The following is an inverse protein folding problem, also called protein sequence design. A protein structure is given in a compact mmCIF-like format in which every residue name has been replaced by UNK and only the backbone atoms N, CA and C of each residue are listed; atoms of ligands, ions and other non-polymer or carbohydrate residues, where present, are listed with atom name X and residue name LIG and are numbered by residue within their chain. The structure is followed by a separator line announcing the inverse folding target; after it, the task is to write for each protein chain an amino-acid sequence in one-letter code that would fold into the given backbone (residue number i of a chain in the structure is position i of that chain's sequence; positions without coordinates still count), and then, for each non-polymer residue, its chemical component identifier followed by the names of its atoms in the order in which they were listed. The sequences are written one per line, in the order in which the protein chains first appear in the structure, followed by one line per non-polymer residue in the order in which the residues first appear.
data_IF_383311283075
#
_entry.id   IF_383311283075
#
_cell.length_a   1.000
_cell.length_b   1.000
_cell.length_c   1.000
_cell.angle_alpha   90.00
_cell.angle_beta   90.00
_cell.angle_gamma   90.00
#
_symmetry.space_group_name_H-M   'P 1'
#
loop_
_entity.id
_entity.type
_entity.pdbx_description
1 polymer ?
#
# COMPACT_ATOMS: atom_id res chain seq x y z
N UNK A 1 10.00 4.82 19.01
CA UNK A 1 10.33 4.72 17.89
C UNK A 1 11.75 4.59 17.78
N UNK A 2 12.09 4.31 15.93
CA UNK A 2 13.30 4.29 15.92
C UNK A 2 13.75 5.29 14.22
N UNK A 3 14.63 5.85 14.36
CA UNK A 3 15.34 6.17 13.32
C UNK A 3 16.15 5.56 12.62
N UNK A 4 16.52 5.48 11.50
CA UNK A 4 17.49 5.19 10.56
C UNK A 4 17.87 6.58 9.47
N UNK A 5 18.98 6.70 9.14
CA UNK A 5 19.37 7.89 8.33
C UNK A 5 20.81 7.77 7.81
N UNK A 6 21.32 8.26 6.48
CA UNK A 6 22.51 7.42 6.21
C UNK A 6 23.55 8.58 7.36
N UNK A 7 23.44 9.53 8.40
CA UNK A 7 23.95 9.43 9.36
C UNK A 7 23.86 8.48 10.58
N UNK A 8 23.22 7.97 10.54
CA UNK A 8 23.49 6.82 11.74
C UNK A 8 24.35 6.11 11.46
N UNK A 9 25.51 6.29 10.64
CA UNK A 9 26.46 5.27 9.93
C UNK A 9 25.29 3.84 9.57
N UNK A 10 24.25 3.51 9.07
CA UNK A 10 23.56 2.45 8.88
C UNK A 10 23.14 1.80 10.31
N UNK A 11 23.24 2.31 11.33
CA UNK A 11 22.24 1.56 12.68
C UNK A 11 21.16 2.03 12.71
N UNK A 12 20.10 1.35 13.43
CA UNK A 12 19.21 1.92 14.12
C UNK A 12 19.05 2.86 15.34
N UNK A 13 18.78 4.15 15.38
CA UNK A 13 18.45 4.43 16.54
C UNK A 13 17.56 4.90 17.58
N UNK A 14 17.00 4.07 18.74
CA UNK A 14 15.81 4.24 19.39
C UNK A 14 15.64 5.46 20.54
N UNK A 15 14.38 6.34 20.12
CA UNK A 15 13.94 6.97 21.11
C UNK A 15 14.13 6.36 22.61
N UNK A 16 14.30 6.99 23.61
CA UNK A 16 14.82 6.81 24.72
C UNK A 16 13.05 7.60 25.18
N UNK A 17 13.00 6.87 26.72
CA UNK A 17 11.47 7.69 27.54
C UNK A 17 12.63 8.53 28.09
N UNK A 18 11.36 10.02 28.35
CA UNK A 18 12.09 10.76 28.89
C UNK A 18 12.46 10.53 30.71
N UNK A 19 13.71 11.24 31.26
CA UNK A 19 13.97 10.60 32.30
C UNK A 19 13.12 11.18 33.35
N UNK A 20 12.77 10.26 34.23
CA UNK A 20 12.21 10.15 35.59
C UNK A 20 12.23 11.49 36.22
N UNK A 21 12.94 12.27 36.16
CA UNK A 21 12.79 13.77 37.18
C UNK A 21 12.62 15.02 35.50
N UNK A 22 11.79 14.85 34.62
CA UNK A 22 12.20 16.01 33.69
C UNK A 22 13.18 16.96 33.18
N UNK A 23 14.15 16.12 33.80
CA UNK A 23 15.56 16.82 33.03
C UNK A 23 15.32 16.35 31.16
N UNK A 24 15.56 17.74 30.91
CA UNK A 24 15.93 17.24 29.01
C UNK A 24 16.89 16.58 28.60
N UNK A 25 17.06 15.15 28.83
CA UNK A 25 17.93 14.41 28.38
C UNK A 25 17.81 14.56 26.85
N UNK A 26 18.78 15.33 26.08
CA UNK A 26 19.01 15.09 24.62
C UNK A 26 19.15 13.82 24.24
N UNK A 27 18.12 13.39 23.13
CA UNK A 27 17.63 11.91 22.75
C UNK A 27 18.23 12.50 21.30
N UNK A 28 19.12 11.30 21.13
CA UNK A 28 19.69 11.48 19.92
C UNK A 28 18.81 11.36 18.78
N UNK A 29 17.86 10.16 18.90
CA UNK A 29 17.27 9.87 17.74
C UNK A 29 16.12 10.88 17.70
N UNK A 30 15.18 11.20 18.75
CA UNK A 30 14.70 12.59 18.46
C UNK A 30 15.04 13.89 17.89
N UNK A 31 16.12 14.20 18.20
CA UNK A 31 17.32 15.08 17.60
C UNK A 31 17.20 15.01 16.07
N UNK A 32 17.50 13.78 15.92
CA UNK A 32 17.83 13.47 14.17
C UNK A 32 16.82 13.31 13.40
N UNK A 33 15.36 13.02 14.36
CA UNK A 33 13.65 13.46 13.67
C UNK A 33 13.03 14.22 13.32
N UNK A 34 13.53 15.15 14.40
CA UNK A 34 13.20 16.73 14.12
C UNK A 34 13.98 17.56 13.09
N UNK A 35 15.59 16.92 13.15
CA UNK A 35 16.19 17.71 12.44
C UNK A 35 16.00 17.15 10.67
N UNK A 36 15.15 15.79 10.40
CA UNK A 36 15.39 15.29 9.38
C UNK A 36 13.09 16.15 8.76
N UNK A 37 12.66 15.97 9.91
CA UNK A 37 11.27 16.37 9.62
C UNK A 37 11.43 17.74 8.94
N UNK A 38 12.54 18.99 9.80
CA UNK A 38 12.95 20.45 9.32
C UNK A 38 13.38 20.62 8.06
N UNK A 39 14.16 19.24 7.50
CA UNK A 39 15.16 18.95 6.59
C UNK A 39 13.57 18.82 4.99
N UNK A 40 13.04 18.24 5.35
CA UNK A 40 11.98 17.66 4.60
C UNK A 40 10.87 18.96 4.36
N UNK A 41 10.97 19.82 5.37
CA UNK A 41 10.35 21.47 4.88
C UNK A 41 10.97 22.35 4.27
N UNK A 42 12.39 22.67 4.60
CA UNK A 42 13.45 23.42 3.75
C UNK A 42 13.53 22.70 2.32
N UNK A 43 13.89 21.60 2.10
CA UNK A 43 14.24 21.13 0.35
C UNK A 43 13.41 22.07 -0.46
N UNK A 44 14.26 21.93 -1.38
CA UNK A 44 13.56 22.26 -3.08
C UNK A 44 12.85 21.65 -3.00
N UNK A 45 13.32 20.22 -3.43
CA UNK A 45 12.62 19.34 -4.05
C UNK A 45 12.13 18.15 -2.62
N UNK A 46 10.74 17.88 -2.56
CA UNK A 46 10.42 16.63 -2.46
C UNK A 46 9.94 15.57 -2.73
N UNK A 47 10.71 14.52 -2.73
CA UNK A 47 10.01 13.23 -3.05
C UNK A 47 9.61 12.30 -1.65
N UNK A 48 7.98 11.94 -2.03
CA UNK A 48 7.22 10.79 -0.67
C UNK A 48 7.67 10.07 -2.01
N UNK A 49 8.18 8.57 -1.33
CA UNK A 49 7.82 7.58 -2.16
C UNK A 49 6.71 6.42 -0.92
N UNK A 50 5.64 6.64 -1.14
CA UNK A 50 4.74 6.28 0.25
C UNK A 50 4.45 4.71 -0.53
N UNK A 51 5.12 3.63 0.06
CA UNK A 51 5.16 2.01 -0.31
C UNK A 51 3.86 1.71 -0.52
N UNK A 52 3.98 0.65 -0.64
CA UNK A 52 2.18 -0.10 -1.45
C UNK A 52 1.47 -0.64 0.47
N UNK A 53 2.47 -1.00 1.62
CA UNK A 53 2.00 -0.96 2.66
C UNK A 53 1.20 0.51 3.50
N UNK A 54 1.21 1.72 2.76
CA UNK A 54 0.41 3.00 3.64
C UNK A 54 -0.88 3.15 3.50
N UNK A 55 -1.81 2.15 2.82
CA UNK A 55 -2.97 2.12 3.00
C UNK A 55 -3.27 0.93 3.69
N UNK A 56 -2.17 -0.31 4.07
CA UNK A 56 -2.54 -0.99 4.51
C UNK A 56 -2.61 -1.21 6.07
N UNK A 57 -1.96 0.40 6.34
CA UNK A 57 -2.64 0.95 7.69
C UNK A 57 -3.59 1.42 8.30
N UNK A 58 -4.52 1.59 7.32
CA UNK A 58 -5.89 2.51 7.88
C UNK A 58 -6.78 1.41 8.86
N UNK A 59 -7.48 1.65 9.50
CA UNK A 59 -8.34 0.64 10.05
C UNK A 59 -7.59 -0.38 11.09
N UNK A 60 -6.25 -0.59 10.96
CA UNK A 60 -5.61 -1.62 11.72
C UNK A 60 -5.75 -1.05 13.06
N UNK A 61 -5.89 -2.02 14.05
CA UNK A 61 -6.50 -2.28 15.27
C UNK A 61 -4.13 -1.97 16.05
N UNK A 62 -4.40 -0.90 16.68
CA UNK A 62 -2.94 -0.21 17.11
C UNK A 62 -2.63 -1.25 18.33
N UNK A 63 -3.08 -1.81 18.96
CA UNK A 63 -3.04 -2.77 20.28
C UNK A 63 -2.95 -4.15 19.68
N UNK A 64 -3.34 -4.89 18.44
CA UNK A 64 -2.96 -5.95 18.40
C UNK A 64 -1.94 -6.53 17.07
N UNK A 65 -0.92 -4.70 16.85
CA UNK A 65 0.11 -5.27 15.72
C UNK A 65 0.68 -5.98 16.25
N UNK A 66 1.11 -6.48 17.65
CA UNK A 66 2.34 -8.43 17.17
C UNK A 66 1.46 -9.13 17.01
N UNK A 67 0.25 -9.11 16.28
CA UNK A 67 -0.42 -10.51 15.72
C UNK A 67 -0.78 -10.25 14.40
N UNK A 68 -0.34 -9.55 13.75
CA UNK A 68 -0.35 -9.32 12.76
C UNK A 68 -1.21 -8.14 12.00
N UNK A 69 -2.22 -8.52 10.89
CA UNK A 69 -3.15 -6.85 10.61
C UNK A 69 -4.46 -7.60 10.72
N UNK A 70 -4.79 -6.96 12.12
CA UNK A 70 -6.32 -7.41 12.62
C UNK A 70 -6.88 -5.93 12.04
N UNK A 71 -7.97 -6.30 11.39
CA UNK A 71 -9.00 -4.79 11.72
C UNK A 71 -9.29 -4.44 12.78
N UNK A 72 -9.70 -2.93 12.93
CA UNK A 72 -10.71 -2.31 14.32
C UNK A 72 -12.28 -2.46 14.02
N UNK A 73 -12.57 -2.91 14.96
CA UNK A 73 -13.90 -3.95 15.20
C UNK A 73 -15.06 -2.91 14.11
N UNK A 74 -15.55 -3.99 13.17
CA UNK A 74 -16.61 -3.42 12.31
C UNK A 74 -16.01 -2.20 11.16
N UNK A 75 -14.43 -2.48 10.97
CA UNK A 75 -14.00 -1.84 9.99
C UNK A 75 -13.26 -2.64 8.91
N UNK A 76 -12.94 -2.55 7.79
CA UNK A 76 -12.41 -3.27 6.82
C UNK A 76 -10.75 -2.58 6.64
N UNK A 77 -10.10 -3.79 6.43
CA UNK A 77 -8.79 -3.76 6.29
C UNK A 77 -8.90 -3.31 4.04
N UNK A 78 -7.75 -2.47 3.97
CA UNK A 78 -7.24 -2.89 2.84
C UNK A 78 -7.27 -4.27 2.14
N UNK A 79 -7.03 -4.84 0.96
CA UNK A 79 -6.48 -6.04 0.55
C UNK A 79 -5.23 -5.60 0.28
N UNK A 80 -4.45 -7.10 0.17
CA UNK A 80 -3.40 -7.13 -0.23
C UNK A 80 -3.36 -7.71 -1.76
N UNK A 81 -2.37 -8.26 -2.72
CA UNK A 81 -2.28 -8.78 -3.29
C UNK A 81 -3.00 -10.04 -3.85
N UNK A 82 -2.26 -10.59 -2.52
CA UNK A 82 -2.87 -11.86 -2.40
C UNK A 82 -4.44 -12.07 -1.76
N UNK A 83 -4.53 -11.42 -1.21
CA UNK A 83 -6.05 -11.12 -0.82
C UNK A 83 -7.40 -11.21 -2.13
N UNK A 84 -6.92 -10.28 -2.93
CA UNK A 84 -7.53 -9.89 -4.48
C UNK A 84 -7.45 -11.30 -5.21
N UNK A 85 -6.03 -11.81 -4.86
CA UNK A 85 -5.66 -13.14 -6.03
C UNK A 85 -7.20 -14.08 -5.34
N UNK A 86 -7.22 -14.47 -4.07
CA UNK A 86 -7.93 -15.51 -3.11
C UNK A 86 -9.25 -15.22 -3.84
N UNK A 87 -9.38 -13.64 -3.66
CA UNK A 87 -10.96 -13.57 -3.90
C UNK A 87 -11.26 -13.49 -4.90
N UNK A 88 -10.59 -13.03 -5.97
CA UNK A 88 -10.87 -13.48 -7.86
C UNK A 88 -11.20 -14.99 -7.68
N UNK A 89 -10.51 -15.62 -7.60
CA UNK A 89 -10.25 -17.53 -7.51
C UNK A 89 -11.36 -17.94 -6.93
N UNK A 90 -12.02 -17.23 -5.73
CA UNK A 90 -13.00 -18.03 -5.15
C UNK A 90 -14.52 -17.23 -6.13
N UNK A 91 -14.66 -16.14 -5.95
CA UNK A 91 -15.69 -15.63 -7.47
C UNK A 91 -15.98 -16.26 -8.61
N UNK A 92 -14.53 -16.45 -9.32
CA UNK A 92 -14.98 -16.71 -10.84
C UNK A 92 -14.77 -18.29 -10.64
N UNK A 93 -14.68 -19.16 -9.45
CA UNK A 93 -14.56 -20.30 -9.53
C UNK A 93 -13.47 -21.54 -10.47
N UNK A 94 -14.16 -22.63 -11.23
CA UNK A 94 -13.62 -22.96 -12.52
C UNK A 94 -13.05 -22.47 -13.35
N UNK A 95 -13.33 -21.40 -14.06
CA UNK A 95 -13.07 -19.82 -14.89
C UNK A 95 -11.88 -19.65 -14.61
N UNK A 96 -11.33 -19.72 -12.97
CA UNK A 96 -10.17 -19.14 -13.04
C UNK A 96 -8.82 -19.80 -13.58
N UNK A 97 -9.04 -21.44 -13.27
CA UNK A 97 -7.68 -22.25 -14.08
C UNK A 97 -7.76 -22.29 -15.34
N UNK A 98 -9.05 -22.57 -15.60
CA UNK A 98 -8.90 -22.18 -17.52
C UNK A 98 -8.46 -20.57 -17.75
N UNK A 99 -8.83 -19.57 -17.15
CA UNK A 99 -8.06 -18.30 -17.65
C UNK A 99 -6.94 -18.15 -17.49
N UNK A 100 -6.07 -19.18 -15.90
CA UNK A 100 -4.97 -19.24 -16.17
C UNK A 100 -4.16 -19.96 -16.98
N UNK A 101 -4.42 -20.48 -17.36
CA UNK A 101 -4.00 -21.59 -18.83
C UNK A 101 -3.75 -20.82 -20.14
N UNK A 102 -5.20 -20.12 -20.22
CA UNK A 102 -5.30 -19.30 -21.81
C UNK A 102 -4.65 -18.17 -21.75
N UNK A 103 -4.42 -17.30 -20.66
CA UNK A 103 -3.75 -16.21 -20.40
C UNK A 103 -1.73 -16.40 -20.25
N UNK A 104 -1.44 -17.45 -20.46
CA UNK A 104 -0.24 -17.79 -20.34
C UNK A 104 0.37 -17.01 -19.38
N UNK A 105 0.25 -16.69 -18.00
CA UNK A 105 0.94 -15.94 -16.67
C UNK A 105 2.06 -17.07 -16.69
N UNK A 106 3.42 -16.14 -16.56
CA UNK A 106 4.59 -16.87 -15.94
C UNK A 106 4.26 -17.45 -14.71
N UNK A 107 5.15 -18.49 -14.20
CA UNK A 107 4.54 -19.14 -13.08
C UNK A 107 4.83 -18.64 -12.20
N UNK A 108 6.20 -17.80 -11.81
CA UNK A 108 6.57 -16.78 -10.97
C UNK A 108 5.63 -15.76 -10.61
N UNK A 109 4.83 -14.74 -11.34
CA UNK A 109 3.93 -14.06 -11.44
C UNK A 109 2.40 -15.29 -10.43
N UNK A 110 2.34 -16.15 -10.88
CA UNK A 110 0.99 -16.88 -10.19
C UNK A 110 1.69 -17.19 -8.65
N UNK A 111 3.08 -17.44 -8.71
CA UNK A 111 3.41 -18.19 -7.39
C UNK A 111 3.30 -16.65 -6.06
N UNK A 112 3.17 -15.23 -6.62
CA UNK A 112 3.26 -14.21 -6.08
C UNK A 112 1.79 -13.98 -5.90
N UNK A 113 0.58 -14.57 -6.72
CA UNK A 113 -0.63 -14.40 -6.61
C UNK A 113 -0.85 -12.75 -6.92
N UNK A 114 -0.12 -12.10 -8.38
CA UNK A 114 0.03 -10.95 -8.88
C UNK A 114 -1.62 -11.22 -9.87
N UNK A 115 -2.65 -10.13 -9.40
CA UNK A 115 -3.64 -10.30 -9.86
C UNK A 115 -3.73 -9.32 -11.40
N UNK A 116 -2.74 -8.19 -10.97
CA UNK A 116 -2.60 -7.15 -11.81
C UNK A 116 -1.73 -7.61 -13.34
N UNK A 117 -0.59 -8.88 -12.88
CA UNK A 117 0.04 -8.98 -14.00
C UNK A 117 -1.06 -10.45 -14.70
N UNK A 118 -1.59 -10.61 -13.79
CA UNK A 118 -2.86 -11.79 -14.79
C UNK A 118 -4.26 -11.45 -15.50
N UNK A 119 -4.65 -10.19 -15.01
CA UNK A 119 -5.22 -9.15 -15.79
C UNK A 119 -4.62 -8.43 -16.95
N UNK A 120 -3.30 -8.28 -16.87
CA UNK A 120 -2.85 -7.73 -18.12
C UNK A 120 -2.64 -8.96 -19.19
N UNK A 121 -2.41 -10.07 -18.50
CA UNK A 121 -2.08 -11.20 -19.63
C UNK A 121 -3.68 -11.79 -20.61
N UNK A 122 -4.68 -11.58 -19.10
CA UNK A 122 -5.71 -11.71 -20.06
C UNK A 122 -6.68 -10.99 -21.18
N UNK A 123 -6.17 -9.75 -20.73
CA UNK A 123 -6.05 -8.74 -21.49
C UNK A 123 -5.65 -9.06 -23.06
N UNK A 124 -4.45 -8.88 -22.94
CA UNK A 124 -3.40 -9.85 -24.34
C UNK A 124 -4.05 -10.86 -25.11
N UNK A 125 -4.21 -11.71 -24.13
CA UNK A 125 -4.83 -12.99 -24.20
C UNK A 125 -6.29 -13.30 -25.26
N UNK A 126 -7.64 -11.89 -24.82
CA UNK A 126 -8.96 -11.96 -25.60
C UNK A 126 -8.46 -11.03 -27.04
N UNK A 127 -7.53 -10.67 -27.33
CA UNK A 127 -7.10 -10.15 -28.19
C UNK A 127 -6.46 -11.40 -29.29
N UNK A 128 -5.83 -12.21 -28.99
CA UNK A 128 -5.42 -13.22 -29.28
C UNK A 128 -5.92 -14.93 -29.62
N UNK A 129 -6.60 -15.48 -28.85
CA UNK A 129 -7.24 -16.10 -28.84
C UNK A 129 -8.13 -15.92 -29.82
N UNK A 130 -8.24 -17.19 -30.85
CA UNK A 130 -9.12 -17.85 -31.89
C UNK A 130 -10.27 -18.77 -31.70
N UNK A 131 -10.09 -19.39 -30.72
CA UNK A 131 -11.79 -19.92 -30.49
C UNK A 131 -12.57 -18.90 -29.77
N UNK A 132 -13.83 -18.11 -29.62
CA UNK A 132 -15.00 -17.56 -29.53
C UNK A 132 -15.27 -18.16 -28.15
N UNK A 133 -15.53 -19.20 -27.64
CA UNK A 133 -15.80 -19.29 -26.70
C UNK A 133 -14.74 -19.20 -25.59
N UNK A 134 -13.00 -19.36 -25.43
CA UNK A 134 -11.95 -19.33 -24.83
C UNK A 134 -12.48 -17.26 -24.52
N UNK A 135 -12.14 -16.83 -25.64
CA UNK A 135 -12.29 -15.12 -25.51
C UNK A 135 -12.96 -14.62 -24.63
N UNK A 136 -15.08 -14.94 -24.73
CA UNK A 136 -15.92 -14.99 -24.14
C UNK A 136 -15.66 -14.97 -22.71
N UNK A 137 -14.99 -16.45 -22.50
CA UNK A 137 -14.57 -16.85 -21.08
C UNK A 137 -13.64 -15.40 -19.99
N UNK A 138 -12.43 -15.84 -21.19
CA UNK A 138 -11.35 -14.61 -20.56
C UNK A 138 -11.97 -13.18 -20.19
N UNK A 139 -12.78 -12.99 -21.48
CA UNK A 139 -13.22 -11.30 -21.25
C UNK A 139 -14.70 -10.94 -20.04
N UNK A 140 -15.34 -12.07 -19.82
CA UNK A 140 -16.28 -12.31 -18.67
C UNK A 140 -15.45 -12.53 -17.15
N UNK A 141 -14.61 -12.98 -17.40
CA UNK A 141 -13.07 -13.09 -16.36
C UNK A 141 -12.54 -11.45 -16.08
N UNK A 142 -12.16 -11.01 -16.79
CA UNK A 142 -11.64 -9.84 -16.52
C UNK A 142 -12.98 -8.94 -15.75
N UNK A 143 -13.77 -8.46 -16.30
CA UNK A 143 -15.01 -8.05 -15.71
C UNK A 143 -15.44 -8.10 -14.90
N UNK A 144 -15.53 -9.49 -14.25
CA UNK A 144 -15.84 -10.00 -13.08
C UNK A 144 -14.61 -9.59 -12.06
N UNK A 145 -13.65 -10.06 -12.21
CA UNK A 145 -12.20 -9.59 -11.56
C UNK A 145 -12.12 -8.31 -11.12
N UNK A 146 -11.97 -7.39 -12.32
CA UNK A 146 -12.23 -6.10 -11.78
C UNK A 146 -13.20 -5.48 -10.97
N UNK A 147 -14.30 -5.88 -11.36
CA UNK A 147 -15.25 -5.88 -10.40
C UNK A 147 -14.90 -5.70 -9.13
N UNK A 148 -14.68 -7.24 -8.94
CA UNK A 148 -14.15 -7.85 -7.38
C UNK A 148 -13.21 -7.30 -7.04
N UNK A 149 -12.52 -6.94 -7.32
CA UNK A 149 -10.79 -5.72 -6.96
C UNK A 149 -11.47 -4.57 -6.73
N UNK A 150 -12.23 -3.88 -7.50
CA UNK A 150 -12.64 -2.61 -7.31
C UNK A 150 -13.61 -2.60 -5.96
N UNK A 151 -14.16 -3.44 -5.46
CA UNK A 151 -15.65 -3.34 -4.62
C UNK A 151 -14.46 -3.56 -3.13
N UNK A 152 -13.24 -4.93 -3.18
CA UNK A 152 -12.52 -5.27 -2.28
C UNK A 152 -11.87 -3.83 -2.34
N UNK A 153 -11.09 -3.23 -2.49
CA UNK A 153 -9.91 -1.76 -2.41
C UNK A 153 -11.39 -0.81 -2.04
N UNK A 154 -12.44 -0.58 -1.92
CA UNK A 154 -13.55 -0.11 -1.32
C UNK A 154 -13.40 -0.06 0.15
N UNK A 155 -12.71 -0.35 0.61
CA UNK A 155 -12.35 -0.59 2.24
C UNK A 155 -12.38 0.52 3.43
N UNK A 156 -12.39 2.13 2.88
CA UNK A 156 -12.72 3.04 3.36
C UNK A 156 -14.44 3.66 3.61
N UNK A 157 -14.73 3.86 4.60
CA UNK A 157 -15.95 4.45 4.78
C UNK A 157 -15.80 6.09 4.83
N UNK A 158 -16.85 7.04 5.10
CA UNK A 158 -16.46 8.36 5.42
C UNK A 158 -16.22 8.71 6.75
N UNK A 159 -16.40 7.96 7.86
CA UNK A 159 -15.63 7.81 9.46
C UNK A 159 -14.87 7.63 9.56
N UNK A 160 -14.32 6.54 8.90
CA UNK A 160 -12.89 5.98 8.76
C UNK A 160 -11.62 7.43 9.60
N UNK A 161 -11.14 6.87 10.36
CA UNK A 161 -10.07 7.48 11.14
C UNK A 161 -8.86 7.68 10.07
N UNK A 162 -9.00 9.27 9.06
CA UNK A 162 -7.29 9.48 8.17
C UNK A 162 -6.92 10.29 9.12
N UNK A 163 -6.96 10.60 10.01
CA UNK A 163 -6.21 12.18 10.51
C UNK A 163 -4.69 12.17 10.29
N UNK A 164 -4.11 10.82 10.88
CA UNK A 164 -2.87 11.11 10.83
C UNK A 164 -2.03 11.27 9.30
N UNK A 165 -3.39 10.83 8.06
CA UNK A 165 -2.87 10.98 6.54
C UNK A 165 -2.87 11.94 6.10
N UNK A 166 -4.04 12.60 6.88
CA UNK A 166 -4.49 13.97 6.69
C UNK A 166 -3.57 15.40 7.24
N UNK A 167 -2.81 15.11 7.98
CA UNK A 167 -2.34 15.81 8.83
C UNK A 167 -0.77 15.74 8.51
N UNK A 168 -0.55 14.48 7.55
CA UNK A 168 0.95 14.22 7.18
C UNK A 168 0.73 15.21 5.47
N UNK A 169 -0.82 14.86 5.01
CA UNK A 169 -0.73 15.89 3.68
C UNK A 169 -0.89 17.41 4.00
N UNK A 170 -1.22 18.03 5.05
CA UNK A 170 -1.42 19.54 5.51
C UNK A 170 -0.05 19.87 5.70
N UNK A 171 1.04 18.71 6.00
CA UNK A 171 1.81 19.43 7.03
C UNK A 171 3.05 19.45 5.45
N UNK A 172 2.67 18.69 4.66
CA UNK A 172 3.03 18.65 2.96
C UNK A 172 2.80 19.68 2.22
N UNK A 173 1.82 20.23 2.58
CA UNK A 173 1.15 21.23 1.76
C UNK A 173 1.19 22.65 1.85
N UNK A 174 1.79 22.81 3.77
CA UNK A 174 2.35 23.94 3.98
C UNK A 174 3.35 24.43 3.46
N UNK A 175 4.19 23.59 2.67
CA UNK A 175 5.84 24.25 2.20
C UNK A 175 5.17 25.95 1.13
N UNK A 176 6.46 26.46 1.27
CA UNK A 176 6.07 28.14 0.58
C UNK A 176 5.88 27.76 -0.41
N UNK A 177 4.56 28.83 -1.53
CA UNK A 177 4.64 28.71 -3.11
C UNK A 177 5.87 28.71 -3.73
N UNK A 178 6.94 29.53 -2.97
CA UNK A 178 7.98 29.72 -4.03
C UNK A 178 9.01 28.62 -4.06
N UNK A 179 8.82 27.18 -3.97
CA UNK A 179 9.68 26.51 -3.46
C UNK A 179 8.45 25.56 -4.86
N UNK A 180 9.56 24.41 -4.91
CA UNK A 180 8.67 23.07 -6.47
C UNK A 180 7.72 23.00 -5.34
N UNK A 181 6.74 22.21 -6.10
CA UNK A 181 5.24 21.56 -6.05
C UNK A 181 6.10 19.96 -5.29
N UNK A 182 5.60 19.49 -4.08
CA UNK A 182 5.50 18.42 -3.63
C UNK A 182 5.01 17.34 -4.37
N UNK A 183 6.00 16.48 -4.54
CA UNK A 183 5.81 15.23 -5.45
C UNK A 183 5.37 14.06 -4.50
N UNK A 184 4.43 13.40 -4.67
CA UNK A 184 3.86 12.22 -3.92
C UNK A 184 3.80 11.27 -4.88
N UNK A 185 4.86 10.05 -4.23
CA UNK A 185 4.36 9.00 -5.57
C UNK A 185 3.98 7.82 -4.51
N UNK A 186 2.78 7.06 -4.89
CA UNK A 186 2.19 6.11 -4.44
C UNK A 186 2.80 5.01 -5.36
N UNK A 187 3.55 3.83 -4.67
CA UNK A 187 3.29 2.63 -5.25
C UNK A 187 1.99 2.15 -4.75
N UNK A 188 1.12 1.75 -5.94
CA UNK A 188 0.19 0.50 -5.79
C UNK A 188 1.09 -0.90 -6.62
#
# INVERSE_FOLDING_TARGET
MQVFTYRSARQWEKTRAPGENGEPVSDPALDEIQRGLSDCFRCNNLVVLTGLGTSLHVNVDAEKRTEGRKPVEGKRLAPTMWDLWLKVREVTGDDFERVLALSRLPEDEQRKGNIEALLSHCKIAAEFLADQDERETVRRFIHTAESTVRDAVRFLEPDDDVAVHADFLRRLSRRSLRKMRSKLFTTN
#
